data_IF_579287032623
#
_entry.id   IF_579287032623
#
_cell.length_a   1.000
_cell.length_b   1.000
_cell.length_c   1.000
_cell.angle_alpha   90.00
_cell.angle_beta   90.00
_cell.angle_gamma   90.00
#
_symmetry.space_group_name_H-M   'P 1'
#
loop_
_entity.id
_entity.type
_entity.pdbx_description
1 polymer ?
#
# COMPACT_ATOMS: atom_id res chain seq x y z
N UNK A 1 -16.74 20.00 -6.07
CA UNK A 1 -15.96 19.71 -5.39
C UNK A 1 -14.98 19.51 -5.17
N UNK A 2 -13.88 19.50 -4.39
CA UNK A 2 -12.44 19.82 -4.35
C UNK A 2 -12.14 18.52 -3.28
N UNK A 3 -11.62 17.25 -3.93
CA UNK A 3 -11.07 16.25 -3.07
C UNK A 3 -9.49 16.06 -3.41
N UNK A 4 -8.97 16.95 -3.79
CA UNK A 4 -7.57 17.21 -3.92
C UNK A 4 -6.97 17.17 -2.65
N UNK A 5 -6.16 16.32 -2.21
CA UNK A 5 -5.16 16.22 -1.10
C UNK A 5 -3.58 16.47 -1.42
N UNK A 6 -3.00 17.09 -0.41
CA UNK A 6 -1.72 17.91 -0.77
C UNK A 6 -1.07 17.59 0.62
N UNK A 7 0.18 16.31 0.08
CA UNK A 7 1.03 15.84 0.95
C UNK A 7 2.45 16.01 1.07
N UNK A 8 3.11 16.58 2.35
CA UNK A 8 4.01 17.38 2.07
C UNK A 8 5.20 15.92 1.58
N UNK A 9 6.58 16.50 1.59
CA UNK A 9 7.44 15.32 1.42
C UNK A 9 8.51 15.95 0.86
N UNK A 10 10.44 15.22 1.34
CA UNK A 10 11.34 16.22 0.92
C UNK A 10 11.32 16.40 -0.44
N UNK A 11 10.97 15.93 -1.27
CA UNK A 11 11.43 16.26 -3.31
C UNK A 11 9.80 17.64 -3.30
N UNK A 12 9.38 18.34 -2.60
CA UNK A 12 7.92 18.99 -2.59
C UNK A 12 6.73 18.24 -2.46
N UNK A 13 6.01 18.82 -2.55
CA UNK A 13 4.19 18.49 -2.19
C UNK A 13 3.68 17.69 -3.29
N UNK A 14 3.48 16.70 -3.14
CA UNK A 14 2.74 15.31 -3.64
C UNK A 14 1.15 15.88 -3.56
N UNK A 15 0.94 16.31 -4.74
CA UNK A 15 -0.59 16.66 -5.06
C UNK A 15 -1.15 15.31 -5.92
N UNK A 16 -2.37 15.22 -5.27
CA UNK A 16 -3.05 13.49 -5.54
C UNK A 16 -4.67 14.75 -5.89
N UNK A 17 -5.43 13.88 -6.97
CA UNK A 17 -6.73 14.34 -6.81
C UNK A 17 -7.61 14.02 -6.59
N UNK A 18 -7.37 12.86 -5.52
CA UNK A 18 -8.04 13.00 -4.39
C UNK A 18 -7.57 11.69 -3.82
N UNK A 19 -8.00 11.02 -1.84
CA UNK A 19 -7.03 10.59 -1.26
C UNK A 19 -7.16 8.93 -1.49
N UNK A 20 -7.76 8.62 -3.00
CA UNK A 20 -7.80 6.82 -3.48
C UNK A 20 -7.09 6.42 -4.07
N UNK A 21 -6.02 5.22 -3.20
CA UNK A 21 -4.90 4.53 -4.06
C UNK A 21 -5.22 3.31 -4.08
N UNK A 22 -5.28 2.34 -5.08
CA UNK A 22 -5.01 1.25 -4.98
C UNK A 22 -3.82 0.30 -4.11
N UNK A 23 -4.14 -0.52 -3.19
CA UNK A 23 -3.33 -1.10 -2.29
C UNK A 23 -2.50 -2.33 -3.57
N UNK A 24 -0.42 -2.39 -3.11
CA UNK A 24 -0.18 -3.43 -4.55
C UNK A 24 -0.54 -4.64 -4.06
N UNK A 25 -0.34 -5.04 -5.30
CA UNK A 25 -0.81 -6.55 -5.88
C UNK A 25 -2.56 -7.03 -5.80
N UNK A 26 -3.33 -5.67 -5.80
CA UNK A 26 -5.04 -6.04 -6.03
C UNK A 26 -5.79 -5.30 -7.00
N UNK A 27 -4.76 -4.72 -7.84
CA UNK A 27 -5.22 -4.52 -9.78
C UNK A 27 -4.26 -4.98 -10.47
N UNK A 28 -3.81 -5.66 -10.15
CA UNK A 28 -2.29 -6.39 -10.90
C UNK A 28 -1.01 -5.28 -11.61
N UNK A 29 -1.96 -5.95 -12.70
CA UNK A 29 -0.32 -4.97 -13.74
C UNK A 29 -1.61 -3.32 -13.81
N UNK A 30 -2.37 -3.14 -13.78
CA UNK A 30 -3.12 -2.06 -14.16
C UNK A 30 -3.77 -2.10 -15.18
N UNK A 31 -3.24 -2.69 -16.36
CA UNK A 31 -3.47 -2.62 -17.35
C UNK A 31 -4.92 -3.46 -18.07
N UNK A 32 -5.12 -4.83 -17.06
CA UNK A 32 -6.38 -5.18 -16.81
C UNK A 32 -7.71 -4.81 -16.74
N UNK A 33 -7.53 -3.63 -15.60
CA UNK A 33 -8.34 -2.67 -15.16
C UNK A 33 -8.76 -1.57 -15.74
N UNK A 34 -7.94 -1.23 -16.58
CA UNK A 34 -7.91 0.20 -17.48
C UNK A 34 -9.80 0.07 -18.28
N UNK A 35 -9.90 -1.04 -18.96
CA UNK A 35 -11.13 -1.55 -19.53
C UNK A 35 -12.74 -1.61 -18.48
N UNK A 36 -12.12 -1.38 -17.06
CA UNK A 36 -13.54 -1.11 -16.29
C UNK A 36 -13.36 0.13 -15.41
N UNK A 37 -12.80 1.38 -15.84
CA UNK A 37 -12.38 2.41 -15.45
C UNK A 37 -11.28 3.26 -15.52
N UNK A 38 -11.47 4.70 -15.63
CA UNK A 38 -10.28 5.51 -16.06
C UNK A 38 -9.11 5.62 -15.30
N UNK A 39 -8.32 5.23 -15.23
CA UNK A 39 -6.60 4.90 -14.10
C UNK A 39 -6.89 6.68 -13.73
N UNK A 40 -7.14 7.08 -14.53
CA UNK A 40 -6.65 8.29 -14.32
C UNK A 40 -7.28 9.34 -13.39
N UNK A 41 -8.87 8.24 -13.28
CA UNK A 41 -9.51 9.30 -12.06
C UNK A 41 -8.90 9.42 -10.31
N UNK A 42 -7.94 8.38 -9.99
CA UNK A 42 -7.55 8.06 -8.98
C UNK A 42 -6.25 9.19 -8.00
N UNK A 43 -6.21 9.10 -7.27
CA UNK A 43 -5.27 10.18 -6.84
C UNK A 43 -3.90 9.82 -7.20
N UNK A 44 -3.10 7.81 -7.00
CA UNK A 44 -2.02 7.82 -7.06
C UNK A 44 -2.88 6.12 -7.97
N UNK A 45 -1.46 5.49 -8.42
CA UNK A 45 -1.78 4.02 -8.94
C UNK A 45 -1.00 3.36 -8.57
N UNK A 46 -1.60 1.55 -8.19
CA UNK A 46 0.02 1.10 -8.11
C UNK A 46 -0.35 -0.24 -8.37
N UNK A 47 0.75 -0.80 -9.15
CA UNK A 47 0.69 -2.37 -9.80
C UNK A 47 0.85 -3.35 -8.44
N UNK A 48 1.30 -4.54 -9.05
CA UNK A 48 1.93 -5.12 -8.42
C UNK A 48 3.33 -5.13 -7.69
N UNK A 49 3.72 -6.08 -7.10
CA UNK A 49 4.84 -5.47 -5.98
C UNK A 49 5.94 -6.07 -7.06
N UNK A 50 7.22 -5.48 -7.28
CA UNK A 50 8.25 -5.22 -8.43
C UNK A 50 9.28 -5.97 -7.49
N UNK A 51 10.06 -6.75 -7.80
CA UNK A 51 11.41 -7.30 -7.61
C UNK A 51 12.26 -7.13 -8.62
N UNK A 52 13.50 -7.13 -8.11
CA UNK A 52 14.93 -6.90 -9.08
C UNK A 52 15.18 -8.00 -9.94
N UNK A 53 15.10 -9.67 -9.80
CA UNK A 53 14.22 -10.92 -10.30
C UNK A 53 12.92 -11.29 -10.67
N UNK A 54 12.72 -11.61 -11.97
CA UNK A 54 11.78 -12.08 -11.78
C UNK A 54 11.18 -13.91 -11.14
N UNK A 55 10.42 -13.35 -10.02
CA UNK A 55 10.26 -14.67 -9.36
C UNK A 55 9.38 -16.42 -10.17
N UNK A 56 9.85 -17.37 -10.05
CA UNK A 56 9.03 -18.58 -10.50
C UNK A 56 7.73 -18.70 -10.26
N UNK A 57 7.29 -18.50 -11.75
CA UNK A 57 5.62 -18.39 -11.38
C UNK A 57 5.11 -19.69 -10.16
N UNK A 58 4.33 -19.72 -9.14
CA UNK A 58 3.17 -20.84 -8.80
C UNK A 58 2.83 -21.11 -8.53
N UNK A 59 2.19 -22.52 -9.11
CA UNK A 59 0.46 -23.30 -9.21
C UNK A 59 -0.10 -23.31 -7.80
N UNK A 60 0.67 -22.15 -6.73
CA UNK A 60 -0.66 -22.54 -5.59
C UNK A 60 -1.58 -21.66 -5.72
N UNK A 61 -2.32 -21.86 -5.40
CA UNK A 61 -3.71 -20.99 -5.01
C UNK A 61 -3.37 -19.76 -4.41
N UNK A 62 -3.90 -18.50 -4.82
CA UNK A 62 -3.01 -17.56 -4.56
C UNK A 62 -4.20 -16.65 -3.51
N UNK A 63 -5.53 -17.00 -3.65
CA UNK A 63 -6.40 -16.36 -3.16
C UNK A 63 -7.53 -17.25 -2.27
N UNK A 64 -8.28 -17.25 -0.89
CA UNK A 64 -9.35 -17.78 -0.27
C UNK A 64 -10.12 -16.72 0.28
N UNK A 65 -11.41 -16.94 -0.07
CA UNK A 65 -12.31 -16.37 0.44
C UNK A 65 -12.95 -16.70 1.83
N UNK A 66 -13.24 -16.11 3.06
CA UNK A 66 -13.21 -16.52 4.12
C UNK A 66 -14.78 -15.59 4.11
N UNK A 67 -15.60 -15.83 5.55
CA UNK A 67 -16.73 -15.27 5.62
C UNK A 67 -16.88 -13.86 5.36
N UNK A 68 -15.85 -13.26 6.21
CA UNK A 68 -15.65 -11.50 6.21
C UNK A 68 -14.02 -10.78 5.29
N UNK A 69 -13.32 -11.75 4.77
CA UNK A 69 -12.55 -10.99 3.91
C UNK A 69 -11.72 -12.40 3.04
N UNK A 70 -10.46 -12.36 2.82
CA UNK A 70 -9.88 -12.61 2.03
C UNK A 70 -8.33 -12.86 2.89
N UNK A 71 -7.85 -14.81 2.72
CA UNK A 71 -6.96 -14.81 2.86
C UNK A 71 -5.72 -15.28 1.15
N UNK A 72 -4.76 -14.13 1.15
CA UNK A 72 -4.27 -13.85 0.36
C UNK A 72 -2.60 -14.41 0.18
N UNK A 73 -2.35 -14.78 -0.71
CA UNK A 73 -0.42 -14.95 -1.14
C UNK A 73 -0.41 -14.44 -2.41
N UNK A 74 -0.50 -13.56 -2.68
CA UNK A 74 -0.22 -13.29 -3.74
C UNK A 74 0.91 -12.31 -4.17
N UNK A 75 2.16 -12.36 -3.45
CA UNK A 75 3.45 -12.10 -3.14
C UNK A 75 4.61 -12.83 -4.26
N UNK A 76 3.74 -14.08 -4.63
CA UNK A 76 4.81 -14.83 -5.00
C UNK A 76 4.92 -15.00 -6.35
N UNK A 77 4.01 -14.41 -7.93
CA UNK A 77 4.15 -14.17 -8.95
C UNK A 77 4.82 -12.54 -9.33
N UNK A 78 6.25 -12.38 -8.84
CA UNK A 78 7.03 -11.12 -9.21
C UNK A 78 6.95 -10.94 -10.61
N UNK A 79 6.98 -10.21 -11.22
CA UNK A 79 7.59 -9.65 -12.51
C UNK A 79 8.50 -8.65 -11.99
N UNK A 80 9.96 -9.05 -12.52
CA UNK A 80 10.74 -7.81 -12.70
C UNK A 80 10.42 -6.44 -12.44
N UNK A 81 11.10 -5.65 -12.23
CA UNK A 81 10.80 -4.32 -12.13
C UNK A 81 11.32 -3.81 -13.61
N UNK A 82 12.10 -4.64 -14.53
CA UNK A 82 12.87 -4.35 -16.06
C UNK A 82 11.91 -4.64 -17.01
N UNK A 83 11.23 -5.98 -16.97
CA UNK A 83 9.52 -6.88 -17.23
C UNK A 83 8.90 -5.29 -17.16
N UNK A 84 8.65 -4.97 -15.99
CA UNK A 84 7.37 -3.83 -16.05
C UNK A 84 7.93 -3.16 -16.98
N UNK A 85 9.00 -2.23 -17.03
CA UNK A 85 9.28 -0.90 -17.82
C UNK A 85 9.15 -1.11 -19.12
N UNK A 86 9.90 -2.12 -19.62
CA UNK A 86 9.31 -2.73 -21.00
C UNK A 86 8.17 -2.92 -21.76
N UNK A 87 7.42 -3.56 -20.98
CA UNK A 87 6.33 -4.85 -21.30
C UNK A 87 5.20 -4.15 -20.85
N UNK A 88 4.85 -3.48 -19.92
CA UNK A 88 3.94 -2.39 -19.24
C UNK A 88 3.87 -1.20 -18.88
N UNK A 89 4.61 -0.18 -18.50
CA UNK A 89 5.07 0.38 -18.40
C UNK A 89 4.37 1.73 -19.45
N UNK A 90 5.08 1.39 -20.40
CA UNK A 90 5.03 2.12 -21.97
C UNK A 90 3.01 2.06 -22.76
N UNK A 91 2.61 0.86 -22.12
CA UNK A 91 1.23 0.59 -22.69
C UNK A 91 0.25 1.13 -21.47
N UNK A 92 0.88 1.74 -20.39
CA UNK A 92 -0.28 1.69 -19.54
C UNK A 92 -0.95 3.28 -19.80
N UNK A 93 -2.38 2.93 -19.69
CA UNK A 93 -3.03 4.48 -20.10
C UNK A 93 -3.36 4.98 -18.35
N UNK A 94 -2.62 5.76 -18.26
CA UNK A 94 -2.22 6.23 -16.70
C UNK A 94 -1.44 7.69 -17.06
N UNK A 95 -1.75 8.31 -17.35
CA UNK A 95 -0.79 9.52 -17.89
C UNK A 95 -0.43 10.85 -16.59
N UNK A 96 -1.50 10.86 -16.14
CA UNK A 96 -2.04 12.17 -14.93
C UNK A 96 -1.77 11.50 -14.10
N UNK A 97 -1.56 10.70 -13.81
CA UNK A 97 -1.91 10.10 -12.17
C UNK A 97 -0.30 9.32 -11.93
N UNK A 98 -0.11 9.82 -10.79
CA UNK A 98 1.21 9.59 -9.96
C UNK A 98 0.93 7.83 -9.96
N UNK A 99 2.48 7.64 -10.32
CA UNK A 99 2.44 5.93 -10.16
C UNK A 99 3.39 5.36 -8.81
N UNK A 100 3.57 4.72 -8.03
CA UNK A 100 4.35 4.30 -7.05
C UNK A 100 4.16 2.80 -7.14
N UNK A 101 5.62 2.23 -7.12
CA UNK A 101 5.78 1.09 -6.96
C UNK A 101 6.14 0.34 -5.65
N UNK A 102 6.12 -0.93 -5.39
CA UNK A 102 5.97 -1.13 -4.15
C UNK A 102 6.98 -2.23 -4.39
N UNK A 103 8.16 -2.12 -3.56
CA UNK A 103 9.19 -2.68 -3.90
C UNK A 103 9.55 -3.71 -2.62
N UNK A 104 9.61 -5.28 -3.31
CA UNK A 104 10.21 -6.29 -2.20
C UNK A 104 11.28 -6.58 -2.87
N UNK A 105 12.27 -7.09 -1.90
CA UNK A 105 13.32 -7.82 -1.89
C UNK A 105 13.93 -8.77 -1.01
N UNK A 106 14.59 -10.06 -1.21
CA UNK A 106 15.13 -10.67 -0.54
C UNK A 106 15.97 -10.03 0.54
N UNK A 107 16.83 -9.30 0.47
CA UNK A 107 18.03 -8.54 1.73
C UNK A 107 18.33 -7.24 0.88
N UNK A 108 18.39 -6.14 1.72
CA UNK A 108 18.91 -4.75 1.94
C UNK A 108 19.63 -4.43 0.59
N UNK A 109 20.60 -5.32 -0.08
CA UNK A 109 20.98 -5.15 -1.26
C UNK A 109 20.24 -4.49 -2.63
N UNK A 110 19.35 -6.13 -2.62
CA UNK A 110 18.69 -6.29 -3.98
C UNK A 110 18.06 -4.93 -3.41
N UNK A 111 17.01 -4.58 -2.33
CA UNK A 111 16.51 -3.54 -2.15
C UNK A 111 16.59 -1.71 -2.36
N UNK A 112 18.05 -1.72 -2.30
CA UNK A 112 19.00 -0.83 -2.18
C UNK A 112 19.30 -0.56 -4.42
N UNK A 113 19.53 -1.72 -4.76
CA UNK A 113 19.88 -2.15 -6.49
C UNK A 113 18.23 -1.72 -7.13
N UNK A 114 17.18 -2.33 -6.73
CA UNK A 114 15.98 -1.86 -6.83
C UNK A 114 15.39 -0.68 -7.11
N UNK A 115 15.38 0.25 -6.07
CA UNK A 115 15.54 1.89 -5.30
C UNK A 115 15.88 2.58 -6.78
N UNK A 116 17.49 2.09 -6.64
CA UNK A 116 18.29 2.40 -7.89
C UNK A 116 17.86 2.30 -9.50
N UNK A 117 17.53 1.14 -9.91
CA UNK A 117 16.85 1.02 -10.75
C UNK A 117 15.71 1.96 -11.35
N UNK A 118 14.62 2.10 -10.12
CA UNK A 118 13.67 2.80 -10.10
C UNK A 118 13.85 4.74 -10.41
N UNK A 119 14.81 4.67 -9.66
CA UNK A 119 15.54 6.36 -10.13
C UNK A 119 15.59 6.70 -11.45
N UNK A 120 15.61 5.91 -12.04
CA UNK A 120 16.31 6.39 -13.75
C UNK A 120 14.83 6.03 -14.05
N UNK A 121 13.14 5.74 -13.61
CA UNK A 121 12.37 5.54 -14.26
C UNK A 121 11.58 7.05 -13.94
N UNK A 122 11.61 8.17 -14.91
CA UNK A 122 11.20 9.26 -15.00
C UNK A 122 9.21 8.82 -14.59
N UNK A 123 8.73 8.30 -15.40
CA UNK A 123 7.04 7.91 -15.20
C UNK A 123 6.73 7.91 -13.53
N UNK A 124 7.91 6.92 -12.84
CA UNK A 124 7.51 6.69 -11.80
C UNK A 124 8.09 7.61 -10.83
N UNK A 125 6.82 8.12 -9.98
CA UNK A 125 6.68 9.00 -8.91
C UNK A 125 7.15 8.94 -7.66
N UNK A 126 6.75 7.83 -7.04
CA UNK A 126 7.58 7.22 -5.91
C UNK A 126 7.46 5.57 -5.92
N UNK A 127 8.28 5.54 -4.52
CA UNK A 127 8.49 3.40 -4.05
C UNK A 127 7.70 3.45 -2.60
N UNK A 128 7.18 2.82 -3.01
CA UNK A 128 6.52 2.27 -1.42
C UNK A 128 7.46 1.04 -0.80
N UNK A 129 8.98 1.24 0.02
CA UNK A 129 9.26 -0.02 0.65
C UNK A 129 8.45 -0.88 1.56
N UNK A 130 8.44 -2.41 1.29
CA UNK A 130 7.69 -3.47 1.62
C UNK A 130 8.24 -3.97 2.97
N UNK A 131 8.31 -4.15 4.30
CA UNK A 131 9.05 -4.11 5.66
C UNK A 131 8.92 -5.64 6.02
N UNK A 132 7.70 -6.07 5.31
CA UNK A 132 7.71 -7.67 5.42
C UNK A 132 9.27 -8.26 4.82
N UNK A 133 10.20 -7.22 4.49
CA UNK A 133 11.56 -8.20 3.73
C UNK A 133 12.10 -8.08 5.42
N UNK A 134 13.40 -9.45 4.82
CA UNK A 134 13.58 -9.96 3.54
C UNK A 134 12.77 -11.16 3.35
N UNK A 135 12.22 -11.35 1.96
CA UNK A 135 11.08 -12.13 1.84
C UNK A 135 12.08 -13.58 1.04
N UNK A 136 12.24 -14.14 2.14
CA UNK A 136 13.23 -15.32 2.60
C UNK A 136 13.80 -15.74 3.45
N UNK A 137 14.70 -16.63 3.79
CA UNK A 137 15.31 -16.99 5.51
C UNK A 137 16.06 -15.02 6.02
N UNK A 138 15.46 -15.34 7.03
CA UNK A 138 16.14 -14.08 7.71
C UNK A 138 15.14 -13.88 9.05
N UNK A 139 16.08 -12.62 10.03
CA UNK A 139 15.16 -11.85 10.71
C UNK A 139 14.67 -10.42 10.04
N UNK A 140 13.40 -10.05 10.19
CA UNK A 140 12.90 -9.34 9.71
C UNK A 140 13.23 -7.86 10.18
N UNK A 141 13.96 -6.78 8.98
CA UNK A 141 14.35 -5.85 9.27
C UNK A 141 13.98 -4.61 10.41
N UNK A 142 12.71 -4.36 10.48
CA UNK A 142 11.90 -4.27 11.38
C UNK A 142 11.97 -4.24 13.63
N UNK A 143 12.47 -5.18 13.17
CA UNK A 143 12.75 -6.09 14.49
C UNK A 143 13.86 -5.38 15.27
N UNK A 144 14.67 -4.68 14.50
CA UNK A 144 15.86 -3.77 14.76
C UNK A 144 15.54 -2.25 14.05
N UNK A 145 15.20 -1.74 15.13
CA UNK A 145 15.33 -0.18 14.31
C UNK A 145 16.36 0.45 13.82
N UNK A 146 17.49 0.67 14.52
CA UNK A 146 18.79 0.80 13.72
C UNK A 146 19.26 -0.06 12.39
N UNK A 147 18.72 -1.38 12.14
CA UNK A 147 18.86 -1.76 10.78
C UNK A 147 17.40 -1.46 10.04
N UNK A 148 16.67 -1.37 10.65
CA UNK A 148 15.02 -0.54 9.67
C UNK A 148 15.63 0.77 9.40
N UNK A 149 16.26 1.36 10.14
CA UNK A 149 17.01 3.31 9.94
C UNK A 149 18.11 3.39 9.01
N UNK A 150 18.38 2.36 9.16
CA UNK A 150 19.82 2.03 7.83
C UNK A 150 19.40 1.53 6.51
N UNK A 151 17.62 0.27 6.89
CA UNK A 151 18.15 -0.17 5.52
C UNK A 151 16.95 1.45 4.40
N UNK A 152 16.19 2.22 5.51
CA UNK A 152 15.65 3.00 4.90
C UNK A 152 16.51 4.56 4.77
N UNK A 153 17.33 4.41 5.36
CA UNK A 153 18.43 5.69 3.99
C UNK A 153 19.18 5.20 3.02
N UNK A 154 19.73 3.55 3.08
CA UNK A 154 20.04 3.13 1.76
C UNK A 154 19.19 3.48 0.77
N UNK A 155 17.54 2.98 1.05
CA UNK A 155 17.07 3.51 -0.08
C UNK A 155 16.67 4.73 -0.63
N UNK A 156 16.99 5.69 0.26
CA UNK A 156 16.87 7.19 0.18
C UNK A 156 17.62 7.68 -0.38
N UNK A 157 18.98 7.02 -0.03
CA UNK A 157 20.63 7.49 -0.92
C UNK A 157 20.35 6.99 -2.86
N UNK A 158 19.84 6.02 -2.62
CA UNK A 158 19.59 5.11 -3.92
C UNK A 158 18.63 5.82 -4.87
N UNK A 159 17.35 6.38 -4.36
CA UNK A 159 16.35 6.96 -5.12
C UNK A 159 16.12 8.25 -4.43
N UNK A 160 17.11 9.42 -4.34
CA UNK A 160 16.93 10.65 -4.06
C UNK A 160 15.71 11.90 -4.35
N UNK A 161 15.15 11.39 -5.53
CA UNK A 161 14.37 12.00 -6.45
C UNK A 161 12.66 11.28 -6.19
N UNK A 162 12.51 10.83 -5.45
CA UNK A 162 10.80 9.50 -5.48
C UNK A 162 10.57 9.51 -4.25
N UNK A 163 9.50 10.17 -3.97
CA UNK A 163 9.09 10.36 -3.14
C UNK A 163 8.76 8.79 -2.24
N UNK A 164 9.47 8.41 -1.46
CA UNK A 164 9.55 7.60 -0.17
C UNK A 164 8.48 7.37 0.60
N UNK A 165 7.72 5.89 0.22
CA UNK A 165 6.80 5.32 1.66
C UNK A 165 7.79 4.43 2.00
N UNK A 166 6.68 4.14 3.23
CA UNK A 166 7.54 2.96 4.34
C UNK A 166 6.29 2.39 4.90
N UNK A 167 5.89 0.66 4.25
CA UNK A 167 4.78 0.13 4.49
C UNK A 167 5.08 -0.94 5.77
N UNK A 168 4.42 -0.48 6.57
CA UNK A 168 4.68 -1.03 8.49
C UNK A 168 4.19 -2.74 7.91
N UNK A 169 4.78 -3.57 8.39
CA UNK A 169 4.17 -4.89 8.41
C UNK A 169 3.03 -5.18 8.63
N UNK A 170 2.16 -6.11 8.89
CA UNK A 170 1.07 -6.78 9.78
C UNK A 170 1.51 -7.64 10.87
N UNK A 171 1.25 -7.51 11.93
CA UNK A 171 1.26 -8.23 13.09
C UNK A 171 1.12 -7.76 14.17
N UNK A 172 1.43 -8.35 15.24
CA UNK A 172 1.43 -7.89 16.90
C UNK A 172 2.96 -7.22 16.88
N UNK A 173 3.02 -5.28 16.57
CA UNK A 173 3.92 -4.77 16.07
C UNK A 173 4.14 -3.66 16.93
N UNK A 174 5.12 -2.90 17.38
CA UNK A 174 5.26 -1.89 18.23
C UNK A 174 5.23 -0.57 16.38
N UNK A 175 4.01 -0.39 16.34
CA UNK A 175 3.79 0.66 15.12
C UNK A 175 4.43 1.91 15.00
N UNK A 176 4.42 2.16 16.25
CA UNK A 176 5.51 4.08 16.47
C UNK A 176 6.79 3.98 16.37
N UNK A 177 7.08 2.89 17.33
CA UNK A 177 8.91 2.73 16.68
C UNK A 177 9.30 2.27 15.63
N UNK A 178 8.29 1.47 14.59
CA UNK A 178 8.97 1.36 13.32
C UNK A 178 8.67 2.37 12.46
N UNK A 179 7.58 3.15 12.39
CA UNK A 179 7.96 4.25 12.13
C UNK A 179 8.51 5.73 12.23
N UNK A 180 8.63 5.73 13.41
CA UNK A 180 9.74 6.57 13.91
C UNK A 180 11.35 6.04 13.58
N UNK A 181 11.15 5.33 13.23
CA UNK A 181 13.04 4.50 12.61
C UNK A 181 12.67 4.42 10.85
N UNK A 182 11.63 4.45 10.15
CA UNK A 182 11.32 5.16 9.53
C UNK A 182 11.38 6.04 9.09
N UNK A 183 11.05 7.42 9.92
CA UNK A 183 11.22 8.76 9.37
C UNK A 183 12.33 9.17 9.34
N UNK A 184 13.32 8.92 10.50
CA UNK A 184 14.61 8.99 11.17
C UNK A 184 15.77 8.31 10.09
N UNK A 185 15.21 7.17 9.36
CA UNK A 185 15.82 6.99 7.56
C UNK A 185 15.21 7.91 6.52
N UNK A 186 14.73 8.79 6.39
CA UNK A 186 13.97 9.51 5.71
C UNK A 186 13.30 9.02 4.68
N UNK A 187 12.12 8.70 5.16
CA UNK A 187 11.16 8.19 4.45
C UNK A 187 10.08 9.21 4.21
N UNK A 188 9.12 9.11 3.52
CA UNK A 188 8.60 11.05 3.30
C UNK A 188 7.02 10.49 3.83
N UNK A 189 6.17 9.52 4.02
CA UNK A 189 5.02 8.93 4.55
C UNK A 189 5.27 7.73 5.02
N UNK A 190 4.52 7.27 5.55
CA UNK A 190 4.50 6.06 6.42
C UNK A 190 2.94 5.03 6.04
N UNK A 191 3.00 4.06 5.00
CA UNK A 191 1.69 2.94 5.42
C UNK A 191 1.26 2.14 6.44
N UNK A 192 0.34 2.58 7.48
CA UNK A 192 0.24 2.54 8.27
C UNK A 192 0.04 1.52 8.91
N UNK A 193 -0.30 0.10 7.59
CA UNK A 193 -0.38 -1.69 7.82
C UNK A 193 -0.02 -2.18 6.95
N UNK A 194 0.09 -3.28 6.82
CA UNK A 194 -0.26 -4.91 5.99
C UNK A 194 -1.42 -5.30 6.17
N UNK A 195 -1.32 -6.36 6.02
CA UNK A 195 -2.17 -7.34 6.15
C UNK A 195 -1.62 -8.34 7.45
N UNK A 196 -2.97 -9.09 8.59
CA UNK A 196 -2.04 -9.80 9.13
C UNK A 196 -2.21 -11.30 8.78
N UNK A 197 -1.00 -12.29 9.29
CA UNK A 197 -0.69 -13.69 9.01
C UNK A 197 -2.29 -14.27 9.38
N UNK A 198 -2.90 -15.39 8.58
CA UNK A 198 -4.24 -16.19 8.49
C UNK A 198 -3.93 -17.14 7.59
N UNK A 199 -5.02 -18.21 8.00
CA UNK A 199 -4.83 -19.62 7.42
C UNK A 199 -6.32 -20.10 7.00
N UNK A 200 -6.48 -21.15 6.21
CA UNK A 200 -7.65 -21.76 5.82
C UNK A 200 -7.51 -22.96 6.05
N UNK A 201 -8.33 -23.84 6.29
CA UNK A 201 -7.90 -25.39 6.21
C UNK A 201 -9.63 -26.04 5.58
N UNK A 202 -9.85 -26.80 4.15
CA UNK A 202 -10.79 -27.13 3.73
C UNK A 202 -11.00 -28.78 5.19
N UNK A 203 -11.79 -28.52 5.90
CA UNK A 203 -12.32 -29.97 6.70
C UNK A 203 -12.08 -30.96 6.22
N UNK A 204 -13.00 -31.04 4.65
CA UNK A 204 -12.87 -32.47 3.86
C UNK A 204 -11.98 -33.13 3.72
N UNK A 205 -10.84 -32.61 2.92
CA UNK A 205 -9.44 -33.04 2.94
C UNK A 205 -8.33 -32.44 3.60
N UNK A 206 -8.31 -32.10 4.28
CA UNK A 206 -7.27 -31.81 5.46
C UNK A 206 -6.29 -30.30 4.78
N UNK A 207 -6.24 -30.11 3.80
CA UNK A 207 -5.44 -29.04 2.57
C UNK A 207 -5.52 -27.82 3.10
N UNK A 208 -4.54 -27.50 3.31
CA UNK A 208 -4.68 -25.71 2.91
C UNK A 208 -5.37 -24.87 2.46
N UNK A 209 -6.45 -23.85 2.31
CA UNK A 209 -7.17 -23.64 1.68
C UNK A 209 -6.27 -22.40 0.43
N UNK A 210 -5.15 -21.83 0.54
CA UNK A 210 -4.58 -20.77 0.55
C UNK A 210 -3.09 -20.79 0.70
N UNK A 211 -2.15 -20.30 -0.21
CA UNK A 211 -0.78 -20.40 0.14
C UNK A 211 0.27 -21.33 -0.32
N UNK A 212 1.53 -21.26 -0.89
CA UNK A 212 2.38 -22.43 -0.76
C UNK A 212 2.87 -22.82 0.44
N UNK A 213 2.81 -22.11 1.84
CA UNK A 213 3.27 -22.42 3.17
C UNK A 213 1.88 -22.36 3.99
N UNK A 214 0.61 -23.13 3.71
CA UNK A 214 -0.54 -22.81 4.65
C UNK A 214 -0.94 -21.33 5.17
N UNK A 215 -0.64 -20.51 5.32
CA UNK A 215 -0.52 -19.17 5.29
C UNK A 215 -0.62 -18.41 4.63
N UNK A 216 -1.32 -17.37 4.34
CA UNK A 216 -1.05 -15.81 4.10
C UNK A 216 -1.94 -14.57 4.65
N UNK A 217 -1.63 -13.02 4.12
CA UNK A 217 -2.02 -12.31 4.25
C UNK A 217 -3.80 -11.85 4.23
N UNK A 218 -4.03 -12.30 5.34
CA UNK A 218 -5.51 -11.73 5.83
C UNK A 218 -6.22 -10.48 5.83
N UNK A 219 -6.85 -9.75 5.15
CA UNK A 219 -7.38 -8.58 4.82
C UNK A 219 -8.80 -9.03 4.70
N UNK A 220 -9.68 -7.70 4.44
CA UNK A 220 -11.27 -7.27 4.34
C UNK A 220 -11.85 -6.54 5.38
N UNK A 221 -13.55 -6.42 5.29
CA UNK A 221 -14.17 -5.39 5.94
C UNK A 221 -13.77 -5.48 7.56
N UNK A 222 -13.57 -6.84 7.70
CA UNK A 222 -13.36 -7.45 9.35
C UNK A 222 -11.89 -6.79 10.04
N UNK A 223 -11.10 -6.51 9.35
CA UNK A 223 -9.77 -5.95 9.92
C UNK A 223 -9.23 -4.49 9.83
N UNK A 224 -11.16 -3.40 9.25
CA UNK A 224 -11.24 -1.99 9.36
C UNK A 224 -10.93 -1.38 10.92
N UNK A 225 -11.17 -1.79 12.24
CA UNK A 225 -10.71 -1.12 13.07
C UNK A 225 -9.24 -1.46 13.94
N UNK A 226 -8.80 -2.35 12.96
CA UNK A 226 -7.05 -2.62 13.44
C UNK A 226 -6.54 -1.96 12.58
N UNK A 227 -6.73 -1.65 11.45
CA UNK A 227 -6.33 -0.46 10.22
C UNK A 227 -6.41 0.54 11.11
N UNK A 228 -7.77 1.19 11.34
CA UNK A 228 -8.01 2.38 12.21
C UNK A 228 -6.97 3.00 13.52
N UNK A 229 -7.03 1.94 13.85
CA UNK A 229 -5.48 1.77 15.68
C UNK A 229 -4.45 2.18 15.03
N UNK A 230 -4.24 0.89 13.82
CA UNK A 230 -2.87 1.61 13.58
C UNK A 230 -2.40 2.69 13.00
N UNK A 231 -2.98 3.37 12.38
CA UNK A 231 -2.81 4.48 11.22
C UNK A 231 -3.20 5.90 12.31
N UNK A 232 -3.59 5.75 13.32
CA UNK A 232 -3.92 6.67 14.46
C UNK A 232 -2.87 6.31 15.62
N UNK A 233 -2.24 5.39 15.90
CA UNK A 233 -0.88 5.55 16.43
C UNK A 233 0.21 6.04 15.41
N UNK A 234 0.51 5.04 14.01
CA UNK A 234 1.50 5.97 13.86
C UNK A 234 1.36 7.74 13.22
N UNK A 235 0.38 8.32 13.04
CA UNK A 235 0.15 9.91 13.10
C UNK A 235 0.39 9.98 14.31
N UNK A 236 0.19 9.73 15.40
CA UNK A 236 0.52 10.15 16.71
C UNK A 236 2.02 10.30 17.04
N UNK A 237 3.08 9.44 16.12
CA UNK A 237 4.27 9.08 16.59
C UNK A 237 5.12 9.60 15.68
N UNK A 238 4.94 10.04 14.28
CA UNK A 238 5.90 10.92 13.17
C UNK A 238 4.75 12.36 12.75
N UNK A 239 6.11 12.74 12.72
CA UNK A 239 5.79 13.94 12.11
C UNK A 239 4.78 14.23 10.42
N UNK A 240 5.97 13.02 9.81
CA UNK A 240 5.47 12.74 8.65
C UNK A 240 4.14 12.17 7.98
N UNK A 241 3.36 12.11 6.92
CA UNK A 241 2.10 12.30 6.05
C UNK A 241 1.99 10.59 6.61
N UNK A 242 0.63 10.35 7.23
CA UNK A 242 0.33 8.63 7.08
C UNK A 242 -0.76 8.10 5.75
N UNK A 243 -0.26 6.79 5.93
CA UNK A 243 -1.46 6.33 4.22
C UNK A 243 -2.22 5.77 4.82
N UNK A 244 -3.15 5.56 4.89
CA UNK A 244 -4.42 4.30 6.21
C UNK A 244 -4.65 3.44 4.71
N UNK A 245 -4.60 1.97 5.86
CA UNK A 245 -4.65 0.84 5.07
C UNK A 245 -5.35 -0.07 5.86
N UNK A 246 -6.45 -1.03 5.13
CA UNK A 246 -7.05 -2.13 6.22
C UNK A 246 -8.79 -1.99 5.89
N UNK A 247 -9.11 -2.97 5.62
CA UNK A 247 -11.00 -3.19 5.43
C UNK A 247 -11.48 -1.71 4.92
N UNK A 248 -11.14 -0.74 4.38
CA UNK A 248 -12.26 -0.10 3.64
C UNK A 248 -13.08 -0.71 2.41
N UNK A 249 -13.87 -0.62 2.77
CA UNK A 249 -14.89 -0.94 2.19
C UNK A 249 -16.42 0.13 1.48
N UNK A 250 -16.06 1.67 1.73
CA UNK A 250 -17.38 2.28 1.74
C UNK A 250 -17.04 3.60 1.79
N UNK A 251 -17.30 4.62 1.37
CA UNK A 251 -16.88 6.07 1.52
C UNK A 251 -16.57 6.08 3.20
N UNK A 252 -17.46 6.46 3.78
CA UNK A 252 -17.49 6.35 5.58
C UNK A 252 -16.00 5.43 5.78
N UNK A 253 -15.41 4.43 5.48
CA UNK A 253 -14.24 3.79 6.09
C UNK A 253 -12.94 4.81 5.21
N UNK A 254 -13.40 5.72 4.27
CA UNK A 254 -12.66 6.97 3.62
C UNK A 254 -12.28 7.69 4.85
N UNK A 255 -13.55 8.28 5.15
CA UNK A 255 -13.49 9.49 6.11
C UNK A 255 -12.78 9.10 7.97
N UNK A 256 -13.12 8.00 7.95
CA UNK A 256 -12.94 7.27 9.02
C UNK A 256 -11.38 7.65 9.34
N UNK A 257 -10.48 6.45 8.39
CA UNK A 257 -9.16 7.02 8.29
C UNK A 257 -8.69 8.37 7.96
N UNK A 258 -9.22 8.86 7.59
CA UNK A 258 -8.90 11.12 7.40
C UNK A 258 -8.90 11.47 8.85
N UNK A 259 -9.58 11.17 9.19
CA UNK A 259 -10.06 11.74 10.80
C UNK A 259 -9.27 10.83 11.87
N UNK A 260 -9.40 9.58 11.49
CA UNK A 260 -7.85 9.35 12.19
C UNK A 260 -6.09 9.57 12.15
N UNK A 261 -5.82 10.10 11.17
CA UNK A 261 -5.30 11.38 11.11
C UNK A 261 -4.20 10.78 9.50
N UNK A 262 -4.94 9.79 8.72
CA UNK A 262 -4.48 9.82 7.10
C UNK A 262 -4.44 11.24 6.35
N UNK A 263 -3.53 11.17 5.55
CA UNK A 263 -3.75 12.11 4.15
C UNK A 263 -4.46 11.49 3.43
N UNK A 264 -4.66 10.01 2.70
CA UNK A 264 -4.49 9.39 1.91
C UNK A 264 -4.96 7.70 2.37
N UNK A 265 -5.79 7.10 1.48
CA UNK A 265 -5.70 5.91 1.99
C UNK A 265 -5.16 4.80 0.80
N UNK A 266 -5.31 3.54 1.20
CA UNK A 266 -4.64 2.97 0.49
C UNK A 266 -6.06 1.57 0.23
N UNK A 267 -6.88 1.14 -0.96
CA UNK A 267 -7.90 0.14 -0.75
C UNK A 267 -7.58 -1.05 -1.19
N UNK A 268 -7.87 -2.29 -0.58
CA UNK A 268 -6.89 -3.61 -0.98
C UNK A 268 -7.87 -4.62 -1.40
N UNK A 269 -8.25 -5.61 -0.47
CA UNK A 269 -9.65 -6.54 -0.83
C UNK A 269 -10.42 -6.71 -1.22
N UNK A 270 -10.95 -5.10 -1.70
CA UNK A 270 -12.35 -5.03 -1.76
C UNK A 270 -12.36 -5.09 -3.50
N UNK A 271 -11.00 -4.55 -4.19
CA UNK A 271 -10.85 -4.54 -5.41
C UNK A 271 -10.92 -6.16 -6.20
N UNK A 272 -10.49 -6.76 -5.05
CA UNK A 272 -10.30 -8.50 -5.75
C UNK A 272 -11.52 -9.07 -5.48
N UNK A 273 -12.66 -8.18 -5.35
CA UNK A 273 -14.42 -8.52 -5.55
C UNK A 273 -15.00 -8.13 -6.09
N UNK A 274 -14.60 -6.92 -6.88
CA UNK A 274 -15.06 -6.11 -7.78
C UNK A 274 -13.92 -4.96 -8.74
N UNK A 275 -13.87 -5.30 -10.14
CA UNK A 275 -13.05 -4.51 -10.76
C UNK A 275 -12.86 -3.37 -11.37
N UNK A 276 -14.29 -2.59 -10.98
CA UNK A 276 -14.63 -1.16 -10.71
C UNK A 276 -14.39 -0.91 -9.44
N UNK A 277 -14.28 -1.35 -8.19
CA UNK A 277 -14.54 -0.73 -7.11
C UNK A 277 -13.94 0.74 -6.36
N UNK A 278 -12.91 0.76 -7.17
CA UNK A 278 -12.42 1.99 -6.59
C UNK A 278 -13.08 3.08 -7.78
N UNK A 279 -13.61 3.27 -8.83
CA UNK A 279 -14.12 4.09 -9.58
C UNK A 279 -15.42 4.80 -8.93
N UNK A 280 -16.29 3.69 -8.33
CA UNK A 280 -17.67 3.64 -7.56
C UNK A 280 -17.61 4.13 -5.90
N UNK A 281 -15.99 3.89 -4.90
CA UNK A 281 -15.74 3.98 -4.25
C UNK A 281 -15.64 5.60 -4.62
N UNK A 282 -14.74 6.45 -5.50
CA UNK A 282 -14.46 7.85 -5.72
C UNK A 282 -16.03 8.44 -6.44
N UNK A 283 -16.89 7.73 -6.69
CA UNK A 283 -18.10 8.81 -6.77
C UNK A 283 -19.22 9.08 -5.84
N UNK A 284 -19.33 7.35 -4.72
CA UNK A 284 -19.60 7.57 -3.41
C UNK A 284 -19.03 7.92 -2.81
N UNK A 285 -17.58 8.63 -2.52
CA UNK A 285 -16.79 9.55 -1.57
C UNK A 285 -17.52 11.03 -1.93
N UNK A 286 -17.53 11.15 -2.97
CA UNK A 286 -18.42 12.25 -3.95
C UNK A 286 -19.18 13.32 -3.54
N UNK A 287 -20.06 11.81 -3.39
CA UNK A 287 -21.38 12.64 -2.60
C UNK A 287 -21.58 12.10 -1.41
N UNK A 288 -20.53 11.55 -0.50
CA UNK A 288 -20.39 11.67 0.72
C UNK A 288 -19.74 12.97 1.57
N UNK A 289 -18.92 13.34 0.48
CA UNK A 289 -18.05 14.92 0.92
C UNK A 289 -18.94 16.14 1.07
N UNK A 290 -20.17 15.84 -0.14
CA UNK A 290 -20.93 16.67 -0.21
C UNK A 290 -21.73 16.84 0.94
N UNK A 291 -22.22 15.77 1.22
CA UNK A 291 -23.97 15.72 1.73
C UNK A 291 -23.14 16.28 3.34
N UNK A 292 -21.93 15.67 3.26
CA UNK A 292 -21.07 16.36 4.91
C UNK A 292 -20.68 17.63 4.90
N UNK A 293 -20.70 18.33 4.11
CA UNK A 293 -20.27 19.94 4.09
C UNK A 293 -18.58 20.13 3.78
N UNK A 294 -18.37 18.91 3.70
CA UNK A 294 -16.38 19.00 3.77
C UNK A 294 -15.73 20.09 2.66
N UNK A 295 -14.97 21.16 3.03
CA UNK A 295 -14.54 21.91 2.16
C UNK A 295 -13.18 21.14 1.06
N UNK A 296 -12.45 20.90 2.74
CA UNK A 296 -11.29 19.87 2.59
C UNK A 296 -11.09 19.05 3.69
N UNK A 297 -10.29 17.69 2.86
CA UNK A 297 -9.82 17.01 4.45
C UNK A 297 -8.79 17.30 5.16
N UNK A 298 -7.92 18.36 4.85
CA UNK A 298 -7.54 19.19 6.45
C UNK A 298 -8.37 19.12 7.07
N UNK A 299 -9.66 20.06 6.93
CA UNK A 299 -10.36 20.36 7.82
C UNK A 299 -11.10 19.20 9.17
N UNK A 300 -10.76 17.94 8.94
CA UNK A 300 -11.30 16.59 9.03
C UNK A 300 -10.63 15.93 9.56
N UNK A 301 -9.33 16.16 9.03
CA UNK A 301 -7.59 15.14 9.22
C UNK A 301 -7.14 15.31 11.52
N UNK A 302 -7.20 13.91 11.77
CA UNK A 302 -6.92 13.89 13.06
C UNK A 302 -8.10 14.16 13.66
N UNK A 303 -9.20 14.73 13.31
CA UNK A 303 -10.30 15.10 14.59
C UNK A 303 -10.95 14.38 15.18
N UNK A 304 -10.77 12.87 15.34
CA UNK A 304 -11.34 11.74 15.97
C UNK A 304 -10.79 12.27 17.58
N UNK A 305 -11.96 12.04 18.30
CA UNK A 305 -12.10 12.30 19.96
C UNK A 305 -12.63 10.98 20.68
N UNK A 306 -11.83 11.28 21.72
CA UNK A 306 -12.71 10.16 22.77
C UNK A 306 -14.03 11.46 22.98
N UNK A 307 -15.00 10.29 23.25
CA UNK A 307 -16.49 10.91 23.76
C UNK A 307 -15.80 10.59 25.23
#
# INVERSE_FOLDING_TARGET
MNLNVTIPSSIGDIRLKNPLMPAAATLGNLIEHAGYFDLNELGAMMPNSMFIDSGSPTMAKKICKTNNGFISALSKNNMSIFEFEKEILPHLPCETTPLIIDMKAIDKYQMEELAASIEQMDRIMGIEINLNCPYGPGTPYWKNPDELKALVARVRAAAPRKWLIAKVPGGDIPVEEISVACQEGGADAITSYSSLNGSCINIHTGAYRCGGGGSGGFSGPAFKPVGILMCRRAAAAVDIPVIGIGGISCAEDVIEYIMAGAYAVQVGSANLSRPDFMHRLLKDLEVLVGQMGISSFEEIRGTARIE
#
